data_IF_486572300504
#
_entry.id   IF_486572300504
#
_cell.length_a   1.000
_cell.length_b   1.000
_cell.length_c   1.000
_cell.angle_alpha   90.00
_cell.angle_beta   90.00
_cell.angle_gamma   90.00
#
_symmetry.space_group_name_H-M   'P 1'
#
loop_
_entity.id
_entity.type
_entity.pdbx_description
1 polymer ?
#
# COMPACT_ATOMS: atom_id res chain seq x y z
N UNK A 1 4.07 -12.18 14.90
CA UNK A 1 4.75 -11.46 13.76
C UNK A 1 3.85 -11.99 12.62
N UNK A 2 2.85 -10.81 11.99
CA UNK A 2 1.80 -11.09 11.09
C UNK A 2 2.38 -11.78 9.91
N UNK A 3 2.22 -12.61 8.82
CA UNK A 3 2.69 -13.16 8.19
C UNK A 3 3.15 -12.57 6.80
N UNK A 4 1.89 -11.44 6.90
CA UNK A 4 1.76 -9.97 5.47
C UNK A 4 2.75 -9.29 5.83
N UNK A 5 3.12 -8.88 6.72
CA UNK A 5 3.94 -7.82 7.16
C UNK A 5 5.38 -8.64 7.03
N UNK A 6 5.98 -10.00 7.44
CA UNK A 6 6.93 -10.67 7.60
C UNK A 6 7.56 -10.73 5.79
N UNK A 7 6.36 -11.31 4.87
CA UNK A 7 6.20 -11.16 3.62
C UNK A 7 6.80 -9.80 3.05
N UNK A 8 6.30 -9.00 3.27
CA UNK A 8 6.78 -7.43 2.75
C UNK A 8 8.15 -7.15 3.12
N UNK A 9 8.45 -7.12 4.26
CA UNK A 9 10.27 -7.61 5.04
C UNK A 9 11.25 -8.31 3.55
N UNK A 10 10.39 -9.44 3.80
CA UNK A 10 11.46 -10.32 2.85
C UNK A 10 11.54 -9.85 1.88
N UNK A 11 10.65 -8.89 0.82
CA UNK A 11 10.85 -8.30 -0.49
C UNK A 11 12.09 -7.76 -0.54
N UNK A 12 11.34 -6.31 0.77
CA UNK A 12 12.52 -5.50 0.61
C UNK A 12 14.07 -6.22 0.97
N UNK A 13 14.44 -6.83 1.67
CA UNK A 13 15.49 -7.47 2.05
C UNK A 13 16.64 -8.54 1.23
N UNK A 14 15.69 -8.86 0.30
CA UNK A 14 15.30 -9.90 -1.06
C UNK A 14 15.88 -8.99 -2.11
N UNK A 15 15.81 -7.81 -2.06
CA UNK A 15 15.84 -6.33 -3.23
C UNK A 15 14.80 -7.17 -4.56
N UNK A 16 14.08 -7.87 -4.05
CA UNK A 16 12.79 -8.61 -5.29
C UNK A 16 12.48 -7.11 -6.19
N UNK A 17 12.81 -7.63 -7.82
CA UNK A 17 12.22 -6.37 -8.78
C UNK A 17 11.17 -6.98 -9.21
N UNK A 18 10.52 -5.96 -9.88
CA UNK A 18 9.25 -6.73 -11.28
C UNK A 18 7.94 -5.92 -9.87
N UNK A 19 8.07 -4.85 -8.96
CA UNK A 19 6.60 -3.92 -8.63
C UNK A 19 6.94 -2.74 -9.16
N UNK A 20 7.45 -2.56 -10.45
CA UNK A 20 7.61 -0.95 -10.84
C UNK A 20 5.95 -0.74 -11.08
N UNK A 21 5.37 0.38 -10.16
CA UNK A 21 3.98 1.28 -10.53
C UNK A 21 3.32 -0.13 -10.23
N UNK A 22 3.55 -1.03 -9.49
CA UNK A 22 2.16 -2.09 -9.03
C UNK A 22 1.80 -2.62 -7.06
N UNK A 23 1.87 -0.95 -7.09
CA UNK A 23 1.58 -0.67 -5.89
C UNK A 23 0.50 -1.54 -5.38
N UNK A 24 -0.48 -1.56 -5.74
CA UNK A 24 -1.71 -2.48 -5.03
C UNK A 24 -1.59 -3.75 -5.25
N UNK A 25 -0.78 -4.18 -6.35
CA UNK A 25 -0.30 -5.63 -6.57
C UNK A 25 0.40 -6.17 -5.82
N UNK A 26 1.04 -5.53 -5.01
CA UNK A 26 2.22 -5.75 -3.98
C UNK A 26 1.61 -6.10 -2.60
N UNK A 27 0.60 -5.07 -2.52
CA UNK A 27 -0.76 -5.12 -0.94
C UNK A 27 -1.32 -6.40 -1.37
N UNK A 28 -1.68 -6.41 -2.38
CA UNK A 28 -2.65 -7.84 -2.53
C UNK A 28 -2.30 -8.97 -2.17
N UNK A 29 -0.76 -9.56 -3.22
CA UNK A 29 -0.02 -10.47 -2.89
C UNK A 29 0.75 -10.47 -1.58
N UNK A 30 0.79 -9.34 -0.42
CA UNK A 30 1.29 -9.85 0.74
C UNK A 30 0.16 -10.16 1.77
N UNK A 31 -0.96 -9.75 1.11
CA UNK A 31 -2.62 -10.43 1.93
C UNK A 31 -2.48 -12.00 1.18
N UNK A 32 -1.78 -12.43 0.20
CA UNK A 32 -1.91 -13.92 -0.33
C UNK A 32 -2.90 -14.01 -1.42
N UNK A 33 -2.97 -12.57 -2.34
CA UNK A 33 -4.15 -12.84 -3.25
C UNK A 33 -3.19 -11.98 -4.92
N UNK A 34 -4.14 -13.00 -5.61
CA UNK A 34 -3.35 -13.01 -7.11
C UNK A 34 -3.91 -11.62 -7.52
N UNK A 35 -5.00 -10.54 -7.38
CA UNK A 35 -5.76 -9.91 -7.65
C UNK A 35 -6.40 -8.66 -7.18
N UNK A 36 -6.57 -7.66 -7.12
CA UNK A 36 -7.08 -6.47 -6.17
C UNK A 36 -8.27 -5.99 -6.89
N UNK A 37 -8.83 -6.75 -8.09
CA UNK A 37 -9.81 -6.11 -8.43
C UNK A 37 -10.80 -4.75 -8.72
N UNK A 38 -9.09 -4.05 -8.81
CA UNK A 38 -9.47 -2.20 -9.40
C UNK A 38 -8.25 -1.81 -10.07
N UNK A 39 -8.37 -0.75 -11.04
CA UNK A 39 -7.24 -0.57 -11.62
C UNK A 39 -6.49 0.17 -11.22
N UNK A 40 -6.85 1.72 -10.04
CA UNK A 40 -6.00 2.38 -9.76
C UNK A 40 -6.03 1.96 -8.15
N UNK A 41 -5.07 2.70 -7.23
CA UNK A 41 -5.21 2.84 -6.02
C UNK A 41 -6.11 4.20 -5.09
N UNK A 42 -6.31 4.57 -5.78
CA UNK A 42 -7.47 5.81 -5.20
C UNK A 42 -8.80 5.41 -5.57
N UNK A 43 -9.31 4.21 -7.05
CA UNK A 43 -10.63 3.63 -7.01
C UNK A 43 -10.38 2.39 -5.76
N UNK A 44 -10.00 1.61 -5.53
CA UNK A 44 -9.31 1.25 -4.33
C UNK A 44 -10.07 1.39 -3.48
N UNK A 45 -9.45 2.77 -2.53
CA UNK A 45 -10.09 3.43 -1.23
C UNK A 45 -11.34 3.73 -1.85
N UNK A 46 -11.95 4.08 -2.62
CA UNK A 46 -13.55 4.22 -3.09
C UNK A 46 -14.13 3.63 -3.63
N UNK A 47 -13.70 2.20 -3.62
CA UNK A 47 -14.26 0.99 -3.91
C UNK A 47 -14.63 0.09 -2.49
N UNK A 48 -13.22 0.55 -1.13
CA UNK A 48 -13.66 -0.13 0.01
C UNK A 48 -15.04 -0.03 0.76
N UNK A 49 -15.65 -0.54 1.43
CA UNK A 49 -16.71 -0.33 2.18
C UNK A 49 -16.81 0.96 3.19
N UNK A 50 -17.50 2.38 3.70
CA UNK A 50 -17.26 2.94 3.65
C UNK A 50 -16.95 3.17 5.67
N UNK A 51 -17.48 1.66 6.08
CA UNK A 51 -17.22 1.04 7.60
C UNK A 51 -15.94 0.77 7.57
N UNK A 52 -15.18 0.49 6.65
CA UNK A 52 -13.77 0.36 6.60
C UNK A 52 -12.56 1.00 5.86
N UNK A 53 -13.15 2.43 5.48
CA UNK A 53 -12.36 3.40 5.33
C UNK A 53 -12.40 4.38 6.69
N UNK A 54 -11.20 5.19 7.14
CA UNK A 54 -10.53 5.60 7.67
C UNK A 54 -10.28 7.11 7.56
N UNK A 55 -10.70 8.06 6.72
CA UNK A 55 -10.40 9.30 5.76
C UNK A 55 -9.71 9.99 6.67
N UNK A 56 -8.68 10.75 6.02
CA UNK A 56 -7.77 11.48 6.92
C UNK A 56 -7.22 10.63 8.32
N UNK A 57 -7.46 9.85 8.79
CA UNK A 57 -6.79 9.71 10.18
C UNK A 57 -5.55 9.28 10.16
N UNK A 58 -4.62 9.63 10.67
CA UNK A 58 -3.43 8.97 10.85
C UNK A 58 -2.59 8.04 11.53
N UNK A 59 -3.68 6.95 12.44
CA UNK A 59 -3.33 6.03 13.59
C UNK A 59 -3.80 4.83 13.29
N UNK A 60 -3.27 4.64 11.70
CA UNK A 60 -3.71 2.88 11.56
C UNK A 60 -3.10 1.84 12.15
N UNK A 61 -3.75 1.00 12.40
CA UNK A 61 -3.63 -0.16 12.75
C UNK A 61 -2.05 -1.12 11.51
N UNK A 62 -0.88 -1.91 11.87
CA UNK A 62 -0.21 -2.93 11.16
C UNK A 62 -1.21 -3.33 10.92
N UNK A 63 -1.00 -3.54 9.14
CA UNK A 63 -1.73 -4.47 8.40
C UNK A 63 -2.49 -3.65 7.36
N UNK A 64 -3.15 -2.07 7.96
CA UNK A 64 -3.54 -1.22 7.21
C UNK A 64 -3.34 -1.07 5.72
N UNK A 65 -4.16 -0.75 4.79
CA UNK A 65 -3.71 0.01 3.55
C UNK A 65 -3.74 1.40 3.50
N UNK A 66 -2.43 1.80 3.22
CA UNK A 66 -2.62 3.58 3.67
C UNK A 66 -3.08 4.28 2.02
N UNK A 67 -3.50 5.37 1.82
CA UNK A 67 -3.42 5.76 -0.19
C UNK A 67 -3.26 6.97 0.32
N UNK A 68 -2.52 7.45 -0.96
CA UNK A 68 -2.61 9.08 -1.51
C UNK A 68 -2.69 9.22 -2.73
N UNK A 69 -3.11 10.15 -2.82
CA UNK A 69 -3.38 11.23 -4.27
C UNK A 69 -1.99 11.26 -4.75
N UNK A 70 -1.46 11.54 -5.79
CA UNK A 70 -0.35 11.75 -6.56
C UNK A 70 -0.59 12.88 -7.51
N UNK A 71 0.48 13.05 -7.86
CA UNK A 71 0.16 13.60 -9.51
C UNK A 71 0.23 12.59 -10.69
N UNK A 72 -0.62 11.93 -10.70
CA UNK A 72 -0.73 10.30 -11.25
C UNK A 72 -2.23 10.24 -10.79
N UNK A 73 -2.89 9.98 -12.08
CA UNK A 73 -4.67 9.60 -11.52
C UNK A 73 -4.61 7.78 -10.84
N UNK A 74 -3.69 7.41 -10.70
CA UNK A 74 -3.64 6.13 -10.15
C UNK A 74 -3.74 5.82 -9.03
N UNK A 75 -3.03 7.41 -8.29
CA UNK A 75 -3.05 7.40 -6.97
C UNK A 75 -1.70 6.52 -6.22
N UNK A 76 -1.42 6.37 -5.29
CA UNK A 76 -0.61 5.16 -4.45
C UNK A 76 -1.56 4.56 -3.25
N UNK A 77 -1.04 3.39 -3.01
CA UNK A 77 -1.54 2.50 -1.79
C UNK A 77 0.14 2.17 -1.25
N UNK A 78 -0.01 1.99 0.01
CA UNK A 78 1.27 1.03 0.58
C UNK A 78 0.76 0.36 1.88
N UNK A 79 1.16 -0.68 2.00
CA UNK A 79 1.27 -1.59 3.57
C UNK A 79 1.92 -1.06 4.80
N UNK A 80 0.80 -0.59 5.49
CA UNK A 80 1.57 -0.14 6.92
C UNK A 80 1.81 -1.40 7.93
N UNK A 81 3.04 -1.51 8.64
CA UNK A 81 3.61 -2.31 8.93
C UNK A 81 4.19 -1.72 10.32
N UNK A 82 3.34 -1.14 10.98
CA UNK A 82 3.42 -0.35 12.08
C UNK A 82 4.60 1.01 12.33
N UNK A 83 4.55 1.19 13.21
CA UNK A 83 5.47 2.50 14.43
C UNK A 83 5.96 3.64 12.93
N UNK A 84 4.78 4.09 12.20
CA UNK A 84 4.74 5.26 11.07
C UNK A 84 5.39 4.57 10.38
N UNK A 85 5.86 3.35 10.02
CA UNK A 85 6.55 3.13 8.58
C UNK A 85 5.75 2.03 7.44
N UNK A 86 5.99 1.97 6.62
CA UNK A 86 4.91 1.59 5.48
C UNK A 86 5.81 0.80 4.57
N UNK A 87 5.54 -0.32 3.89
CA UNK A 87 6.06 -0.91 3.10
C UNK A 87 5.68 -0.49 1.57
N UNK A 88 6.53 0.04 0.77
CA UNK A 88 5.59 0.81 -0.32
C UNK A 88 6.44 0.33 -1.62
N UNK A 89 6.02 0.15 -2.36
CA UNK A 89 7.01 0.31 -4.65
C UNK A 89 7.57 1.45 -4.75
N UNK A 90 8.55 1.43 -5.18
CA UNK A 90 9.25 2.36 -5.79
C UNK A 90 9.54 3.68 -5.53
N UNK A 91 9.76 3.48 -4.13
CA UNK A 91 9.95 4.79 -3.06
C UNK A 91 11.49 4.85 -2.94
N UNK A 92 12.10 4.19 -2.48
CA UNK A 92 13.40 3.75 -2.67
C UNK A 92 14.32 3.97 -3.99
N UNK A 93 14.35 2.55 -4.94
CA UNK A 93 14.41 2.23 -5.98
C UNK A 93 13.25 2.10 -6.68
N UNK A 94 13.06 2.06 -8.29
CA UNK A 94 12.17 1.97 -8.88
C UNK A 94 12.36 0.67 -9.22
N UNK A 95 11.03 -0.27 -9.48
CA UNK A 95 10.88 -1.68 -9.17
C UNK A 95 10.69 -2.57 -7.67
N UNK A 96 11.16 -2.13 -7.01
CA UNK A 96 11.53 -2.80 -5.85
C UNK A 96 10.89 -1.82 -4.55
N UNK A 97 10.92 -2.84 -3.59
CA UNK A 97 10.13 -2.39 -2.01
C UNK A 97 10.62 -1.77 -1.04
N UNK A 98 10.59 -0.17 -0.63
CA UNK A 98 11.15 0.54 0.51
C UNK A 98 10.65 0.14 1.35
N UNK A 99 11.19 -0.15 2.96
CA UNK A 99 10.35 0.50 4.07
C UNK A 99 10.72 1.88 4.07
N UNK A 100 10.23 2.51 3.99
CA UNK A 100 10.30 3.75 4.88
C UNK A 100 9.17 4.99 5.88
N UNK A 101 9.32 5.63 6.61
CA UNK A 101 8.45 6.19 7.07
C UNK A 101 7.00 6.75 6.16
N UNK A 102 5.90 6.99 6.74
CA UNK A 102 4.74 6.63 5.51
C UNK A 102 4.96 8.54 4.88
N UNK A 103 5.29 9.13 5.48
CA UNK A 103 5.12 10.85 5.00
C UNK A 103 6.68 10.93 4.55
N UNK A 104 7.55 9.82 3.82
CA UNK A 104 8.27 9.72 3.01
C UNK A 104 7.45 10.00 1.81
N UNK A 105 6.43 9.17 1.42
CA UNK A 105 5.34 9.71 0.33
C UNK A 105 4.86 10.51 -0.23
N UNK A 106 4.54 11.16 1.01
CA UNK A 106 4.20 12.74 1.33
C UNK A 106 5.52 13.46 0.61
N UNK A 107 6.67 13.74 1.24
CA UNK A 107 7.55 14.74 0.94
C UNK A 107 8.10 14.29 -0.24
N UNK A 108 8.98 12.29 -1.20
CA UNK A 108 9.35 12.83 -2.07
C UNK A 108 8.42 12.80 -3.16
N UNK A 109 7.10 12.44 -3.51
CA UNK A 109 6.29 12.68 -4.27
C UNK A 109 5.09 13.94 -4.82
N UNK A 110 5.28 14.69 -3.75
CA UNK A 110 4.36 15.91 -3.78
C UNK A 110 3.31 15.36 -3.27
N UNK A 111 2.65 14.30 -2.32
CA UNK A 111 1.25 13.20 -2.39
C UNK A 111 0.24 13.70 -1.22
N UNK A 112 -0.58 14.12 -1.61
CA UNK A 112 -1.21 13.98 -0.92
C UNK A 112 -2.31 12.75 0.13
N UNK A 113 -1.69 12.35 1.58
CA UNK A 113 -1.94 11.80 1.85
C UNK A 113 -3.57 11.51 2.58
N UNK A 114 -4.86 10.88 2.09
CA UNK A 114 -6.00 10.65 2.31
C UNK A 114 -7.31 9.84 3.19
N UNK A 115 -6.13 8.85 3.96
CA UNK A 115 -7.00 7.91 5.13
C UNK A 115 -5.82 6.84 4.86
N UNK A 116 -6.43 5.56 5.30
CA UNK A 116 -6.44 3.99 5.22
C UNK A 116 -7.51 3.33 5.17
N UNK A 117 -7.40 2.14 5.05
CA UNK A 117 -8.66 1.08 4.63
C UNK A 117 -8.39 -0.04 5.40
N UNK A 118 -9.12 -0.67 6.01
CA UNK A 118 -9.33 -2.07 6.56
C UNK A 118 -8.44 -2.90 5.12
N UNK A 119 -7.99 -3.68 5.40
CA UNK A 119 -7.43 -4.95 4.25
C UNK A 119 -8.82 -5.17 3.42
N UNK A 120 -9.25 -4.72 2.52
CA UNK A 120 -10.30 -5.24 1.73
C UNK A 120 -9.97 -5.77 0.31
N UNK A 121 -9.79 -6.51 -0.48
CA UNK A 121 -10.18 -7.44 -1.74
C UNK A 121 -11.15 -7.94 -2.27
N UNK A 122 -11.84 -6.76 -2.92
CA UNK A 122 -13.41 -7.82 -3.42
C UNK A 122 -13.07 -8.40 -4.85
N UNK A 123 -13.10 -9.49 -4.61
CA UNK A 123 -12.87 -10.17 -6.53
C UNK A 123 -12.06 -10.78 -5.63
N UNK A 124 -11.17 -10.92 -5.18
CA UNK A 124 -9.43 -11.46 -4.63
C UNK A 124 -9.60 -12.79 -5.33
N UNK A 125 -8.93 -13.52 -6.28
CA UNK A 125 -8.81 -14.67 -6.13
C UNK A 125 -7.57 -15.37 -5.39
N UNK A 126 -7.71 -16.30 -4.43
CA UNK A 126 -6.35 -16.73 -3.47
C UNK A 126 -5.83 -18.31 -4.28
#
# INVERSE_FOLDING_TARGET
MDQTIAWARNQERTGQTGWLKRCLGFVARAYGWSAVGTRYAIDHYYATPASMQHPGDRNPPPGAVLYWKTRSRAGHAALYIGDGLVASTDITIPGQIGIVPATEIERKWNATYIGWGAPYFPNGAR
#
